data_IF_740006543071
#
_entry.id   IF_740006543071
#
_cell.length_a   1.000
_cell.length_b   1.000
_cell.length_c   1.000
_cell.angle_alpha   90.00
_cell.angle_beta   90.00
_cell.angle_gamma   90.00
#
_symmetry.space_group_name_H-M   'P 1'
#
loop_
_entity.id
_entity.type
_entity.pdbx_description
1 polymer ?
#
# COMPACT_ATOMS: atom_id res chain seq x y z
N UNK A 1 23.87 41.93 69.66
CA UNK A 1 23.41 40.99 69.00
C UNK A 1 21.92 40.52 69.16
N UNK A 2 21.90 40.79 68.21
CA UNK A 2 19.94 40.68 67.89
C UNK A 2 19.86 39.29 67.90
N UNK A 3 18.96 38.48 68.80
CA UNK A 3 18.07 37.34 68.41
C UNK A 3 17.30 37.40 67.41
N UNK A 4 17.67 36.51 65.85
CA UNK A 4 16.84 36.19 64.94
C UNK A 4 16.05 34.89 65.38
N UNK A 5 15.10 35.40 66.04
CA UNK A 5 13.80 34.31 66.72
C UNK A 5 12.55 34.38 65.59
N UNK A 6 13.28 33.06 64.62
CA UNK A 6 12.22 32.76 63.81
C UNK A 6 11.08 32.46 64.44
N UNK A 7 10.03 33.19 63.60
CA UNK A 7 8.02 32.43 64.52
C UNK A 7 8.10 31.31 64.11
N UNK A 8 8.07 30.44 64.66
CA UNK A 8 7.11 28.88 65.01
C UNK A 8 5.80 28.87 65.14
N UNK A 9 5.07 28.61 64.26
CA UNK A 9 3.47 28.21 64.67
C UNK A 9 3.34 26.64 64.41
N UNK A 10 2.78 25.93 65.25
CA UNK A 10 2.18 24.65 65.11
C UNK A 10 3.53 23.86 64.58
N UNK A 11 4.63 23.80 64.86
CA UNK A 11 5.24 23.05 64.39
C UNK A 11 6.19 23.36 62.89
N UNK A 12 5.94 24.56 62.65
CA UNK A 12 6.07 25.11 60.96
C UNK A 12 7.07 26.19 61.07
N UNK A 13 8.02 26.22 60.43
CA UNK A 13 8.88 27.08 60.18
C UNK A 13 8.82 28.10 59.24
N UNK A 14 8.28 29.46 59.17
CA UNK A 14 7.38 30.21 58.39
C UNK A 14 8.70 30.41 57.04
N UNK A 15 9.93 30.26 57.68
CA UNK A 15 10.97 30.50 56.36
C UNK A 15 11.05 29.19 55.04
N UNK A 16 10.47 27.92 55.84
CA UNK A 16 10.21 26.44 55.34
C UNK A 16 8.84 26.56 54.14
N UNK A 17 7.93 27.12 55.03
CA UNK A 17 6.84 27.37 54.28
C UNK A 17 6.49 28.55 53.12
N UNK A 18 7.47 29.59 53.27
CA UNK A 18 8.09 30.73 52.63
C UNK A 18 8.66 29.73 51.30
N UNK A 19 9.68 29.39 51.65
CA UNK A 19 10.64 28.35 50.54
C UNK A 19 9.85 27.88 49.57
N UNK A 20 8.68 27.06 50.16
CA UNK A 20 7.52 25.66 49.60
C UNK A 20 6.47 26.35 49.01
N UNK A 21 6.33 27.75 49.45
CA UNK A 21 5.10 28.41 48.39
C UNK A 21 5.67 28.80 46.83
N UNK A 22 7.16 29.19 47.50
CA UNK A 22 7.52 30.00 46.26
C UNK A 22 8.19 28.74 45.18
N UNK A 23 8.73 27.28 45.49
CA UNK A 23 8.67 26.62 44.67
C UNK A 23 7.02 26.22 43.80
N UNK A 24 6.39 25.71 44.97
CA UNK A 24 5.10 25.61 44.10
C UNK A 24 4.36 26.67 43.31
N UNK A 25 4.60 27.94 43.76
CA UNK A 25 4.25 28.84 42.50
C UNK A 25 5.33 29.02 41.36
N UNK A 26 6.25 28.42 41.30
CA UNK A 26 7.01 28.49 40.31
C UNK A 26 6.50 27.08 39.21
N UNK A 27 5.94 26.16 40.25
CA UNK A 27 5.89 24.64 39.08
C UNK A 27 4.50 25.41 38.77
N UNK A 28 3.52 25.69 39.39
CA UNK A 28 2.55 25.95 38.61
C UNK A 28 2.47 26.49 37.43
N UNK A 29 3.75 27.86 37.76
CA UNK A 29 3.73 28.92 36.46
C UNK A 29 4.31 28.19 35.69
N UNK A 30 5.17 27.27 35.47
CA UNK A 30 5.84 26.42 34.69
C UNK A 30 5.08 25.32 33.92
N UNK A 31 3.72 24.75 34.85
CA UNK A 31 3.06 23.68 34.53
C UNK A 31 1.94 24.53 33.73
N UNK A 32 1.37 25.95 33.46
CA UNK A 32 0.69 26.77 32.60
C UNK A 32 1.54 27.24 31.55
N UNK A 33 2.61 27.41 31.76
CA UNK A 33 3.23 27.94 30.59
C UNK A 33 3.28 26.37 29.46
N UNK A 34 3.67 25.25 29.87
CA UNK A 34 3.55 24.27 29.35
C UNK A 34 2.15 23.54 28.33
N UNK A 35 1.27 23.75 29.67
CA UNK A 35 -0.31 23.75 29.02
C UNK A 35 -0.38 24.85 27.59
N UNK A 36 -0.29 26.10 27.95
CA UNK A 36 -0.40 27.01 26.79
C UNK A 36 0.44 26.60 25.51
N UNK A 37 1.45 26.02 25.76
CA UNK A 37 2.23 25.53 24.17
C UNK A 37 2.15 24.18 24.11
N UNK A 38 1.33 23.10 24.52
CA UNK A 38 0.78 22.24 23.89
C UNK A 38 -0.20 22.11 23.59
N UNK A 39 -1.10 23.13 23.65
CA UNK A 39 -2.50 24.37 23.49
C UNK A 39 -2.24 24.16 22.07
N UNK A 40 -1.08 25.19 22.04
CA UNK A 40 -0.81 25.96 20.51
C UNK A 40 -0.46 24.84 19.62
N UNK A 41 0.08 23.63 20.06
CA UNK A 41 0.36 22.58 19.01
C UNK A 41 -0.22 21.55 18.36
N UNK A 42 -1.21 21.47 19.65
CA UNK A 42 -2.43 20.37 19.08
C UNK A 42 -3.58 21.41 18.31
N UNK A 43 -3.70 22.64 18.12
CA UNK A 43 -3.99 23.63 17.34
C UNK A 43 -3.49 23.30 15.78
N UNK A 44 -2.29 23.29 15.54
CA UNK A 44 -1.17 23.33 14.73
C UNK A 44 -1.75 22.14 14.47
N UNK A 45 -1.38 20.97 14.66
CA UNK A 45 -1.68 19.63 14.19
C UNK A 45 -2.82 19.63 13.61
N UNK A 46 -4.22 19.88 14.59
CA UNK A 46 -5.41 20.00 13.99
C UNK A 46 -5.59 20.64 12.48
N UNK A 47 -4.83 21.69 12.25
CA UNK A 47 -5.06 22.14 11.28
C UNK A 47 -4.48 21.48 9.79
N UNK A 48 -3.01 20.59 10.58
CA UNK A 48 -2.41 19.88 9.46
C UNK A 48 -3.20 18.71 8.98
N UNK A 49 -3.72 18.08 9.94
CA UNK A 49 -4.65 16.73 9.79
C UNK A 49 -5.75 17.64 8.97
N UNK A 50 -6.16 18.94 8.69
CA UNK A 50 -7.65 18.71 7.78
C UNK A 50 -6.95 19.22 6.96
N UNK A 51 -5.86 19.94 6.62
CA UNK A 51 -4.85 19.76 4.86
C UNK A 51 -5.20 18.55 4.52
N UNK A 52 -4.60 17.47 5.02
CA UNK A 52 -3.87 16.75 4.57
C UNK A 52 -5.23 15.72 3.87
N UNK A 53 -6.40 16.12 5.19
CA UNK A 53 -7.83 15.25 4.58
C UNK A 53 -8.12 15.63 3.45
N UNK A 54 -8.27 17.14 3.49
CA UNK A 54 -8.96 17.62 1.99
C UNK A 54 -7.67 17.04 0.25
N UNK A 55 -5.86 17.40 0.94
CA UNK A 55 -5.38 17.04 -0.24
C UNK A 55 -5.76 15.37 -0.36
N UNK A 56 -5.87 14.43 -0.18
CA UNK A 56 -5.98 13.05 0.42
C UNK A 56 -7.88 12.91 -0.27
N UNK A 57 -8.92 13.79 -0.23
CA UNK A 57 -10.10 13.68 -0.96
C UNK A 57 -9.84 14.02 -2.48
N UNK A 58 -9.39 15.13 -2.54
CA UNK A 58 -8.56 15.96 -4.03
C UNK A 58 -7.89 14.49 -4.38
N UNK A 59 -6.90 13.95 -3.95
CA UNK A 59 -6.31 12.90 -4.82
C UNK A 59 -7.44 11.60 -5.22
N UNK A 60 -7.97 11.17 -4.02
CA UNK A 60 -9.08 10.43 -4.53
C UNK A 60 -10.05 10.66 -5.80
N UNK A 61 -10.65 11.95 -5.53
CA UNK A 61 -10.90 12.40 -7.02
C UNK A 61 -10.56 12.20 -8.07
N UNK A 62 -8.83 12.69 -8.41
CA UNK A 62 -8.37 12.57 -9.27
C UNK A 62 -7.69 11.24 -9.73
N UNK A 63 -7.80 10.35 -8.92
CA UNK A 63 -7.49 9.10 -9.20
C UNK A 63 -8.90 8.27 -10.14
N UNK A 64 -10.13 8.78 -9.65
CA UNK A 64 -11.15 8.34 -10.06
C UNK A 64 -11.42 9.02 -11.04
N UNK A 65 -10.46 10.14 -11.70
CA UNK A 65 -11.22 10.85 -12.86
C UNK A 65 -10.21 9.92 -14.03
N UNK A 66 -8.96 9.70 -13.32
CA UNK A 66 -8.14 9.04 -14.51
C UNK A 66 -8.76 8.16 -14.56
N UNK A 67 -8.89 7.09 -13.86
CA UNK A 67 -9.81 5.75 -13.74
C UNK A 67 -10.85 5.47 -14.88
N UNK A 68 -11.48 6.82 -14.67
CA UNK A 68 -12.73 6.48 -15.31
C UNK A 68 -12.33 6.76 -17.29
N UNK A 69 -11.08 8.48 -17.05
CA UNK A 69 -11.10 8.68 -18.57
C UNK A 69 -10.37 7.36 -19.22
N UNK A 70 -9.40 6.31 -18.23
CA UNK A 70 -8.91 4.88 -18.82
C UNK A 70 -9.99 4.14 -19.09
N UNK A 71 -10.80 4.09 -18.53
CA UNK A 71 -12.22 2.99 -18.62
C UNK A 71 -12.85 3.54 -20.13
N UNK A 72 -13.08 4.50 -20.42
CA UNK A 72 -13.43 5.12 -21.83
C UNK A 72 -12.52 4.88 -22.48
N UNK A 73 -11.27 5.79 -22.36
CA UNK A 73 -10.70 5.15 -23.54
C UNK A 73 -10.29 3.60 -23.84
N UNK A 74 -10.27 2.12 -23.03
CA UNK A 74 -10.47 1.13 -23.11
C UNK A 74 -11.76 0.86 -23.70
N UNK A 75 -13.10 1.23 -23.85
CA UNK A 75 -14.29 1.36 -24.15
C UNK A 75 -14.60 1.92 -25.38
N UNK A 76 -13.52 2.68 -26.19
CA UNK A 76 -13.99 3.39 -27.46
C UNK A 76 -13.17 3.03 -28.73
N UNK A 77 -11.78 1.93 -28.39
CA UNK A 77 -10.91 1.24 -29.43
C UNK A 77 -11.58 -0.04 -28.61
N UNK A 78 -11.82 -1.46 -29.98
CA UNK A 78 -11.45 -2.36 -30.10
C UNK A 78 -10.27 -2.86 -30.19
N UNK A 79 -9.27 -2.80 -29.03
CA UNK A 79 -7.89 -2.82 -28.35
C UNK A 79 -7.17 -4.48 -28.72
N UNK A 80 -6.88 -4.48 -29.81
CA UNK A 80 -6.10 -5.42 -30.35
C UNK A 80 -4.73 -5.55 -29.00
N UNK A 81 -4.81 -6.37 -27.87
CA UNK A 81 -3.42 -5.66 -27.31
C UNK A 81 -2.62 -7.12 -27.82
N UNK A 82 -1.78 -6.55 -28.27
CA UNK A 82 -0.51 -7.97 -28.42
C UNK A 82 0.05 -8.49 -26.97
N UNK A 83 0.06 -9.97 -26.93
CA UNK A 83 0.78 -10.40 -25.66
C UNK A 83 1.41 -11.27 -25.96
N UNK A 84 2.40 -11.81 -25.38
CA UNK A 84 3.18 -12.86 -25.07
C UNK A 84 2.68 -13.78 -23.98
N UNK A 85 2.39 -15.15 -23.64
CA UNK A 85 2.70 -15.94 -22.83
C UNK A 85 4.01 -17.18 -22.65
N UNK A 86 4.63 -16.80 -21.38
CA UNK A 86 5.87 -17.59 -21.24
C UNK A 86 5.56 -18.39 -20.52
N UNK A 87 5.56 -19.54 -20.69
CA UNK A 87 4.82 -21.06 -19.59
C UNK A 87 6.29 -21.60 -19.39
N UNK A 88 6.72 -21.98 -18.54
CA UNK A 88 7.83 -22.95 -17.66
C UNK A 88 8.90 -22.03 -16.95
N UNK A 89 10.30 -22.31 -16.35
CA UNK A 89 10.72 -23.28 -17.39
C UNK A 89 10.25 -25.22 -16.95
N UNK A 90 10.32 -25.93 -17.18
CA UNK A 90 9.73 -27.13 -17.49
C UNK A 90 10.74 -28.21 -18.20
N UNK A 91 11.16 -29.20 -17.43
CA UNK A 91 11.89 -30.53 -18.14
C UNK A 91 10.93 -31.23 -19.32
N UNK A 92 10.04 -31.52 -19.16
CA UNK A 92 9.12 -32.18 -19.92
C UNK A 92 7.43 -31.26 -20.16
N UNK A 93 7.45 -31.71 -21.50
CA UNK A 93 5.54 -31.14 -21.71
C UNK A 93 4.28 -31.34 -21.01
N UNK A 94 4.55 -32.89 -20.45
CA UNK A 94 3.88 -33.34 -19.76
C UNK A 94 3.01 -32.15 -18.50
N UNK A 95 3.23 -31.79 -17.67
CA UNK A 95 3.25 -30.63 -16.98
C UNK A 95 1.83 -29.54 -17.03
N UNK A 96 2.58 -29.04 -18.20
CA UNK A 96 1.96 -28.15 -19.01
C UNK A 96 1.15 -28.35 -20.02
N UNK A 97 0.89 -29.58 -20.51
CA UNK A 97 -0.11 -29.83 -21.43
C UNK A 97 -2.31 -29.53 -21.27
N UNK A 98 -2.09 -29.39 -20.32
CA UNK A 98 -3.47 -28.55 -19.35
C UNK A 98 -3.41 -27.36 -19.70
N UNK A 99 -2.43 -26.55 -19.62
CA UNK A 99 -2.08 -25.09 -19.94
C UNK A 99 -2.43 -24.65 -21.66
N UNK A 100 -1.35 -25.24 -21.85
CA UNK A 100 -1.37 -25.40 -23.32
C UNK A 100 -3.05 -25.35 -24.40
N UNK A 101 -3.91 -26.69 -23.80
CA UNK A 101 -5.19 -27.14 -24.20
C UNK A 101 -5.91 -25.88 -23.89
N UNK A 102 -5.81 -25.19 -22.62
CA UNK A 102 -6.57 -24.20 -21.71
C UNK A 102 -6.06 -22.83 -22.25
N UNK A 103 -5.07 -22.43 -22.91
CA UNK A 103 -4.47 -21.01 -23.45
C UNK A 103 -5.57 -21.17 -25.16
N UNK A 104 -5.97 -21.98 -25.28
CA UNK A 104 -6.46 -22.35 -26.80
C UNK A 104 -8.15 -21.94 -26.31
N UNK A 105 -8.46 -22.47 -25.38
CA UNK A 105 -9.45 -22.28 -25.14
C UNK A 105 -10.31 -20.95 -24.22
N UNK A 106 -9.07 -20.16 -24.22
CA UNK A 106 -9.22 -19.13 -23.09
C UNK A 106 -9.98 -17.62 -24.00
N UNK A 107 -11.37 -17.25 -23.62
CA UNK A 107 -11.87 -15.94 -24.28
C UNK A 107 -11.56 -14.98 -24.44
N UNK A 108 -10.12 -14.84 -23.60
CA UNK A 108 -9.55 -13.27 -23.69
C UNK A 108 -8.24 -13.52 -24.35
N UNK A 109 -7.89 -14.42 -25.17
CA UNK A 109 -6.66 -14.59 -25.58
C UNK A 109 -6.68 -15.65 -26.85
N UNK A 110 -6.43 -14.61 -27.88
CA UNK A 110 -6.39 -14.76 -29.30
C UNK A 110 -5.58 -15.51 -30.06
N UNK A 111 -4.84 -16.74 -29.93
CA UNK A 111 -3.71 -17.18 -30.05
C UNK A 111 -2.86 -17.43 -31.58
N UNK A 112 -1.94 -17.03 -31.60
CA UNK A 112 -1.52 -16.40 -33.55
C UNK A 112 -0.80 -17.55 -33.47
N UNK A 113 0.47 -17.85 -32.98
CA UNK A 113 2.03 -18.33 -32.77
C UNK A 113 1.63 -19.08 -31.52
N UNK A 114 2.40 -20.34 -31.41
CA UNK A 114 2.74 -21.40 -30.35
C UNK A 114 4.22 -21.72 -30.80
N UNK A 115 5.12 -21.71 -30.08
CA UNK A 115 6.32 -22.69 -29.74
C UNK A 115 6.70 -22.96 -28.56
N UNK A 116 7.04 -24.31 -28.65
CA UNK A 116 7.73 -25.13 -27.14
C UNK A 116 9.23 -25.22 -27.71
N UNK A 117 10.05 -24.84 -26.95
CA UNK A 117 11.66 -24.57 -26.65
C UNK A 117 12.82 -24.64 -25.64
N UNK A 118 13.29 -24.98 -25.27
CA UNK A 118 14.53 -25.46 -24.05
C UNK A 118 13.85 -24.99 -23.00
N UNK A 119 12.56 -26.26 -23.10
CA UNK A 119 11.44 -25.82 -21.59
C UNK A 119 10.59 -24.92 -21.45
N UNK A 120 10.34 -24.11 -22.68
CA UNK A 120 9.71 -23.02 -22.36
C UNK A 120 8.74 -23.31 -23.81
N UNK A 121 7.26 -22.76 -22.72
CA UNK A 121 6.02 -23.15 -23.72
C UNK A 121 6.04 -21.34 -24.19
N UNK A 122 5.96 -21.14 -25.38
CA UNK A 122 5.51 -19.70 -25.51
C UNK A 122 4.40 -19.05 -26.34
N UNK A 123 3.80 -18.78 -25.85
CA UNK A 123 2.66 -18.65 -26.89
C UNK A 123 2.24 -16.84 -27.07
N UNK A 124 2.30 -16.64 -28.55
CA UNK A 124 1.57 -15.27 -28.91
C UNK A 124 0.39 -14.78 -29.75
N UNK A 125 -0.30 -13.68 -28.91
CA UNK A 125 -1.42 -13.64 -29.08
C UNK A 125 -2.02 -11.77 -29.17
N UNK A 126 -3.68 -11.93 -29.51
CA UNK A 126 -3.91 -10.85 -29.05
C UNK A 126 -4.68 -11.21 -28.15
N UNK A 127 -4.84 -10.10 -27.08
CA UNK A 127 -5.34 -10.31 -25.79
C UNK A 127 -6.31 -9.26 -25.95
N UNK A 128 -7.79 -9.32 -25.81
CA UNK A 128 -9.20 -8.89 -25.99
C UNK A 128 -9.40 -7.78 -24.50
N UNK A 129 -8.79 -8.60 -23.55
CA UNK A 129 -9.42 -8.18 -22.35
C UNK A 129 -7.48 -8.28 -21.26
N UNK A 130 -6.54 -7.69 -21.64
CA UNK A 130 -5.42 -8.21 -20.50
C UNK A 130 -5.79 -8.81 -19.44
N UNK A 131 -6.73 -7.57 -18.25
CA UNK A 131 -6.78 -7.80 -16.87
C UNK A 131 -7.71 -8.99 -16.98
N UNK A 132 -8.57 -9.30 -17.73
CA UNK A 132 -9.41 -10.54 -17.17
C UNK A 132 -8.69 -11.82 -18.05
N UNK A 133 -7.34 -11.96 -18.87
CA UNK A 133 -6.73 -12.79 -19.08
C UNK A 133 -5.67 -12.97 -18.00
N UNK A 134 -5.40 -12.09 -17.20
CA UNK A 134 -4.37 -12.14 -16.17
C UNK A 134 -5.35 -13.24 -14.73
N UNK A 135 -6.46 -12.28 -14.27
CA UNK A 135 -7.56 -13.09 -13.28
C UNK A 135 -7.82 -14.06 -13.65
N UNK A 136 -7.68 -14.79 -15.53
CA UNK A 136 -8.26 -16.31 -15.68
C UNK A 136 -7.17 -16.81 -15.39
N UNK A 137 -5.69 -17.04 -16.00
CA UNK A 137 -4.17 -17.35 -15.74
C UNK A 137 -4.31 -17.58 -14.02
N UNK A 138 -4.58 -16.63 -13.38
CA UNK A 138 -4.28 -16.56 -11.52
C UNK A 138 -5.29 -17.63 -11.04
N UNK A 139 -6.25 -18.16 -11.73
CA UNK A 139 -6.96 -18.91 -11.15
C UNK A 139 -7.24 -20.11 -11.60
N UNK A 140 -6.35 -20.29 -12.65
CA UNK A 140 -5.74 -21.79 -13.39
C UNK A 140 -5.25 -22.85 -11.83
N UNK A 141 -5.83 -24.24 -11.58
CA UNK A 141 -5.01 -24.99 -11.20
C UNK A 141 -3.56 -25.73 -11.18
N UNK A 142 -3.19 -25.27 -12.64
CA UNK A 142 -2.23 -25.76 -12.84
C UNK A 142 -1.07 -24.58 -13.09
N UNK A 143 -1.06 -23.30 -12.78
CA UNK A 143 -0.37 -22.13 -12.39
C UNK A 143 0.24 -22.04 -11.18
N UNK A 144 1.44 -22.22 -10.57
CA UNK A 144 2.19 -21.77 -9.28
C UNK A 144 2.03 -20.78 -9.17
N UNK A 145 2.88 -19.78 -10.10
CA UNK A 145 3.30 -18.25 -10.03
C UNK A 145 2.92 -18.12 -11.34
N UNK A 146 2.73 -16.11 -11.47
CA UNK A 146 2.54 -15.48 -12.57
C UNK A 146 3.04 -14.16 -12.48
N UNK A 147 3.37 -13.59 -13.12
CA UNK A 147 4.23 -12.43 -13.19
C UNK A 147 3.73 -11.70 -14.70
N UNK A 148 3.77 -10.33 -14.78
CA UNK A 148 3.50 -9.85 -15.78
C UNK A 148 4.61 -8.45 -16.27
N UNK A 149 5.33 -8.92 -17.31
CA UNK A 149 6.57 -7.87 -17.36
C UNK A 149 6.25 -6.81 -18.95
N UNK A 150 5.79 -6.10 -18.80
CA UNK A 150 6.27 -4.94 -20.21
C UNK A 150 5.42 -5.69 -21.87
N UNK A 151 3.62 -6.51 -20.74
CA UNK A 151 3.22 -7.73 -22.08
C UNK A 151 4.07 -9.11 -22.27
N UNK A 152 4.61 -9.13 -21.44
CA UNK A 152 4.75 -10.42 -21.58
C UNK A 152 4.63 -11.03 -20.06
N UNK A 153 3.60 -12.35 -20.35
CA UNK A 153 3.12 -12.60 -18.86
C UNK A 153 4.13 -14.44 -19.00
N UNK A 154 4.89 -14.31 -17.71
CA UNK A 154 5.80 -15.57 -16.97
C UNK A 154 4.59 -16.14 -16.47
N UNK A 155 4.24 -17.31 -16.79
CA UNK A 155 3.43 -18.44 -16.03
C UNK A 155 4.61 -19.71 -15.77
N UNK A 156 4.67 -19.50 -14.29
CA UNK A 156 5.28 -21.32 -13.98
C UNK A 156 4.30 -22.18 -13.85
N UNK A 157 4.42 -23.18 -14.24
CA UNK A 157 3.45 -24.57 -13.61
C UNK A 157 3.83 -24.61 -12.71
N UNK A 158 2.72 -25.70 -11.82
CA UNK A 158 2.80 -26.01 -11.11
C UNK A 158 3.21 -27.57 -11.04
N UNK A 159 4.47 -28.30 -10.75
CA UNK A 159 5.32 -29.67 -10.80
C UNK A 159 3.94 -30.47 -10.25
N UNK A 160 3.50 -31.49 -11.32
CA UNK A 160 2.59 -32.27 -10.54
C UNK A 160 4.01 -33.48 -10.21
N UNK A 161 4.23 -33.63 -9.02
CA UNK A 161 4.53 -34.77 -8.29
C UNK A 161 3.73 -36.19 -9.32
N UNK A 162 5.00 -36.64 -9.78
CA UNK A 162 5.33 -38.07 -9.86
C UNK A 162 4.93 -39.13 -8.23
#
# INVERSE_FOLDING_TARGET
MANGLGLQLFGYRRTKVDRRLKSLKKTLDDAQKNQEELQKALQDLSLQVKTLRAEKEEYAAALATVKRQQLDTFAETPTSFPMTVMVGPTDTIAPITGLMDALDDCPYLNVRFRLFRDGVYRVDGIATDPVSLLSWLRKRPDVQFLDNDKGTIHVMPKEVSA
#
